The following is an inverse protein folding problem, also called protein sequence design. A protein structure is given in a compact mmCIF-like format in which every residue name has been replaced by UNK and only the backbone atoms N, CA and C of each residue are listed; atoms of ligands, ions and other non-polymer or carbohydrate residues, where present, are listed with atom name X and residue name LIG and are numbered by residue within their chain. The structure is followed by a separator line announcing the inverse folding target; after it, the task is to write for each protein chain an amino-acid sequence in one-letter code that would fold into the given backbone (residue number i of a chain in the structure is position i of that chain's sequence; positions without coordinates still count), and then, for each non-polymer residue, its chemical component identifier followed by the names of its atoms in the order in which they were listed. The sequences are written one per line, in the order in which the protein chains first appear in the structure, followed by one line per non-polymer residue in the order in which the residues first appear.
data_IF_043213351951
#
_entry.id   IF_043213351951
#
_cell.length_a   1.000
_cell.length_b   1.000
_cell.length_c   1.000
_cell.angle_alpha   90.00
_cell.angle_beta   90.00
_cell.angle_gamma   90.00
#
_symmetry.space_group_name_H-M   'P 1'
#
loop_
_entity.id
_entity.type
_entity.pdbx_description
1 polymer ?
#
# COMPACT_ATOMS: atom_id res chain seq x y z
N UNK A 1 -0.72 -1.00 -18.43
CA UNK A 1 -1.43 -0.10 -17.97
C UNK A 1 -2.44 -0.25 -17.53
N UNK A 2 -3.27 -0.50 -18.36
CA UNK A 2 -5.01 -1.35 -18.14
C UNK A 2 -5.12 -2.37 -17.39
N UNK A 3 -4.03 -3.44 -16.92
CA UNK A 3 -4.27 -4.26 -16.04
C UNK A 3 -4.63 -4.32 -14.70
N UNK A 4 -3.42 -3.35 -13.95
CA UNK A 4 -3.61 -3.24 -12.87
C UNK A 4 -4.81 -2.84 -12.07
N UNK A 5 -5.35 -1.45 -12.87
CA UNK A 5 -6.08 -0.56 -12.89
C UNK A 5 -7.54 -1.14 -12.82
N UNK A 6 -7.75 -1.94 -14.06
CA UNK A 6 -9.12 -2.89 -14.03
C UNK A 6 -9.33 -3.91 -13.03
N UNK A 7 -8.28 -4.65 -12.33
CA UNK A 7 -8.12 -5.46 -11.52
C UNK A 7 -8.32 -4.81 -10.10
N UNK A 8 -8.08 -3.56 -9.73
CA UNK A 8 -8.40 -2.77 -9.03
C UNK A 8 -9.34 -2.77 -8.40
N UNK A 9 -10.14 -1.88 -9.68
CA UNK A 9 -11.52 -1.62 -9.46
C UNK A 9 -12.28 -2.46 -9.26
N UNK A 10 -12.64 -4.00 -9.69
CA UNK A 10 -12.66 -4.71 -9.69
C UNK A 10 -12.80 -5.58 -7.98
N UNK A 11 -11.53 -5.62 -7.52
CA UNK A 11 -11.23 -6.37 -6.00
C UNK A 11 -12.46 -4.93 -4.98
N UNK A 12 -12.08 -3.95 -5.70
CA UNK A 12 -12.92 -2.79 -4.85
C UNK A 12 -13.97 -2.80 -4.22
N UNK A 13 -14.90 -2.79 -6.25
CA UNK A 13 -16.13 -2.78 -5.63
C UNK A 13 -17.20 -4.32 -5.80
N UNK A 14 -15.92 -5.56 -5.78
CA UNK A 14 -16.44 -7.08 -5.56
C UNK A 14 -16.54 -6.81 -3.41
N UNK A 15 -15.88 -6.11 -3.00
CA UNK A 15 -15.53 -6.36 -1.47
C UNK A 15 -16.22 -5.38 -0.53
N UNK A 16 -16.05 -4.05 -1.49
CA UNK A 16 -16.13 -2.85 -0.37
C UNK A 16 -17.62 -2.13 -0.65
N UNK A 17 -18.75 -2.33 0.25
CA UNK A 17 -19.95 -2.01 -0.11
C UNK A 17 -20.79 -1.11 0.60
N UNK A 18 -19.59 -0.73 1.80
CA UNK A 18 -20.21 0.12 2.92
C UNK A 18 -19.76 1.94 2.18
N UNK A 19 -21.19 2.16 3.32
CA UNK A 19 -21.26 3.67 3.20
C UNK A 19 -20.17 5.01 2.86
N UNK A 20 -19.87 5.76 1.71
CA UNK A 20 -18.54 6.18 1.25
C UNK A 20 -17.72 5.64 0.18
N UNK A 21 -18.41 4.16 0.25
CA UNK A 21 -17.02 3.38 -0.84
C UNK A 21 -17.09 4.33 -1.93
N UNK A 22 -18.17 4.12 -3.11
CA UNK A 22 -18.30 4.97 -4.29
C UNK A 22 -17.31 6.38 -4.24
N UNK A 23 -17.66 7.19 -3.09
CA UNK A 23 -17.07 8.65 -3.09
C UNK A 23 -15.55 8.20 -3.18
N UNK A 24 -14.99 7.44 -2.12
CA UNK A 24 -13.86 7.03 -2.45
C UNK A 24 -13.52 6.69 -3.21
N UNK A 25 -14.01 5.91 -4.24
CA UNK A 25 -13.66 5.36 -5.49
C UNK A 25 -13.63 6.46 -6.46
N UNK A 26 -14.28 7.34 -6.51
CA UNK A 26 -14.77 8.27 -7.38
C UNK A 26 -13.30 9.32 -7.29
N UNK A 27 -12.87 9.40 -6.10
CA UNK A 27 -11.49 10.32 -5.43
C UNK A 27 -10.60 9.48 -5.60
N UNK A 28 -10.15 8.60 -5.70
CA UNK A 28 -9.23 7.88 -6.44
C UNK A 28 -9.01 7.62 -7.84
N UNK A 29 -10.45 8.02 -8.83
CA UNK A 29 -10.34 8.14 -9.93
C UNK A 29 -10.42 9.17 -10.51
N UNK A 30 -10.35 10.16 -9.75
CA UNK A 30 -10.49 11.80 -10.61
C UNK A 30 -9.47 12.10 -10.80
N UNK A 31 -9.05 13.22 -11.48
CA UNK A 31 -8.24 13.94 -11.77
C UNK A 31 -7.22 14.85 -10.52
N UNK A 32 -7.91 14.64 -9.64
CA UNK A 32 -7.14 14.76 -8.34
C UNK A 32 -6.40 14.11 -7.27
N UNK A 33 -6.28 13.02 -7.86
CA UNK A 33 -5.05 12.08 -7.62
C UNK A 33 -4.90 11.27 -8.48
N UNK A 34 -3.53 11.17 -7.90
CA UNK A 34 -2.37 10.14 -8.76
C UNK A 34 -2.74 8.72 -9.02
N UNK A 35 -3.23 7.99 -7.81
CA UNK A 35 -3.35 6.97 -7.16
C UNK A 35 -2.90 5.63 -8.40
N UNK A 36 -3.80 5.80 -9.60
CA UNK A 36 -3.36 4.97 -10.66
C UNK A 36 -1.84 4.93 -11.86
N UNK A 37 -1.58 6.10 -11.15
CA UNK A 37 -0.51 6.45 -11.92
C UNK A 37 0.81 6.57 -10.81
N UNK A 38 0.89 7.02 -10.04
CA UNK A 38 2.11 7.04 -9.05
C UNK A 38 3.11 6.07 -8.32
N UNK A 39 3.94 6.27 -8.76
CA UNK A 39 4.90 4.95 -8.04
C UNK A 39 4.87 4.52 -6.35
N UNK A 40 4.83 3.38 -6.32
CA UNK A 40 5.52 3.28 -5.26
C UNK A 40 6.26 3.80 -4.03
N UNK A 41 7.54 3.97 -4.78
CA UNK A 41 8.76 4.60 -4.51
C UNK A 41 9.38 5.43 -5.66
N UNK A 42 10.87 5.93 -4.70
CA UNK A 42 11.23 6.60 -5.72
C UNK A 42 12.53 6.18 -6.53
N UNK A 43 13.03 4.62 -5.89
CA UNK A 43 14.16 4.05 -5.84
C UNK A 43 14.28 2.53 -5.54
N UNK A 44 13.05 2.22 -5.10
CA UNK A 44 12.82 0.78 -4.23
C UNK A 44 11.90 0.10 -5.16
N UNK A 45 11.08 -0.96 -4.75
CA UNK A 45 9.98 -1.60 -5.52
C UNK A 45 8.91 -0.62 -5.81
N UNK A 46 8.37 -1.06 -7.15
CA UNK A 46 7.15 -0.12 -7.83
C UNK A 46 7.80 1.26 -7.90
N UNK A 47 9.08 1.22 -8.79
CA UNK A 47 9.46 2.54 -8.60
C UNK A 47 9.16 2.98 -10.30
N UNK A 48 8.13 2.89 -10.48
CA UNK A 48 7.64 2.78 -12.07
C UNK A 48 6.03 3.45 -12.44
N UNK A 49 5.60 4.32 -13.40
CA UNK A 49 4.16 4.78 -13.28
C UNK A 49 3.73 3.66 -12.93
N UNK A 50 2.03 3.92 -12.45
CA UNK A 50 1.03 2.74 -11.71
C UNK A 50 1.92 1.62 -10.62
N UNK A 51 3.20 1.84 -10.24
CA UNK A 51 3.82 0.95 -9.52
C UNK A 51 2.74 1.06 -8.00
N UNK A 52 2.25 2.21 -7.23
CA UNK A 52 0.82 1.78 -6.30
C UNK A 52 0.16 1.30 -6.21
N UNK A 53 -0.63 1.34 -7.07
CA UNK A 53 -1.73 0.70 -7.45
C UNK A 53 -1.58 -0.81 -7.53
N UNK A 54 -0.35 -1.30 -8.26
CA UNK A 54 -0.33 -2.49 -8.42
C UNK A 54 0.00 -3.71 -6.89
N UNK A 55 1.24 -2.22 -5.97
CA UNK A 55 1.51 -2.83 -4.80
C UNK A 55 0.40 -2.95 -3.69
N UNK A 56 -0.40 -2.25 -4.07
CA UNK A 56 -1.86 -2.43 -2.83
C UNK A 56 -2.51 -3.60 -3.41
N UNK A 57 -2.39 -3.95 -4.95
CA UNK A 57 -3.30 -5.23 -5.19
C UNK A 57 -2.43 -6.76 -4.48
N UNK A 58 -1.14 -6.74 -4.75
CA UNK A 58 -0.04 -7.52 -4.27
C UNK A 58 -0.22 -7.74 -2.96
N UNK A 59 -0.45 -6.87 -1.97
CA UNK A 59 -0.72 -7.05 -0.80
C UNK A 59 -2.37 -7.62 -0.04
N UNK A 60 -2.77 -7.09 -1.05
CA UNK A 60 -4.31 -7.71 -0.94
C UNK A 60 -4.23 -9.16 -1.49
N UNK A 61 -3.47 -10.09 -2.46
CA UNK A 61 -3.41 -11.35 -2.92
C UNK A 61 -2.85 -11.54 -1.74
N UNK A 62 -1.48 -11.53 -1.30
CA UNK A 62 -0.74 -11.54 -0.35
C UNK A 62 -1.13 -12.13 1.59
N UNK A 63 -1.86 -11.21 1.41
CA UNK A 63 -2.76 -10.95 2.63
C UNK A 63 -4.40 -11.87 2.62
N UNK A 64 -4.66 -12.15 1.43
CA UNK A 64 -6.22 -13.07 1.63
C UNK A 64 -5.44 -14.56 1.45
N UNK A 65 -4.05 -15.19 1.40
CA UNK A 65 -3.68 -16.13 1.14
C UNK A 65 -2.83 -16.56 2.19
N UNK A 66 -2.33 -15.39 3.13
CA UNK A 66 -2.02 -15.26 4.28
C UNK A 66 -3.16 -15.75 5.41
N UNK A 67 -4.55 -15.43 5.50
CA UNK A 67 -5.06 -15.48 6.24
C UNK A 67 -6.15 -16.72 5.87
N UNK A 68 -6.04 -17.72 4.54
CA UNK A 68 -6.73 -18.70 4.28
C UNK A 68 -5.54 -20.17 4.74
N UNK A 69 -4.76 -19.76 5.66
CA UNK A 69 -3.47 -20.82 6.57
C UNK A 69 -4.02 -21.56 7.24
N UNK A 70 -4.29 -22.49 7.43
CA UNK A 70 -4.65 -23.47 8.04
C UNK A 70 -4.16 -22.95 9.66
N UNK A 71 -2.75 -22.82 9.94
CA UNK A 71 -2.59 -22.46 11.22
C UNK A 71 -2.84 -20.97 11.73
N UNK A 72 -3.59 -19.89 10.52
CA UNK A 72 -4.20 -18.58 10.69
C UNK A 72 -5.50 -18.88 11.46
N UNK A 73 -6.14 -19.54 10.62
CA UNK A 73 -7.71 -19.95 11.07
C UNK A 73 -7.48 -21.18 12.37
N UNK A 74 -6.93 -21.81 12.78
CA UNK A 74 -6.92 -22.63 13.84
C UNK A 74 -6.04 -22.54 14.99
N UNK A 75 -5.34 -22.27 14.81
CA UNK A 75 -4.00 -21.72 15.85
C UNK A 75 -4.09 -20.40 15.97
N UNK A 76 -4.59 -19.29 15.74
CA UNK A 76 -4.65 -17.76 15.16
C UNK A 76 -5.64 -17.44 15.65
N UNK A 77 -6.55 -18.39 15.55
CA UNK A 77 -8.47 -18.08 15.30
C UNK A 77 -8.22 -15.97 14.76
N UNK A 78 -7.59 -16.15 13.87
CA UNK A 78 -7.10 -14.45 13.02
C UNK A 78 -8.74 -14.32 11.93
N UNK A 79 -9.49 -13.71 12.28
CA UNK A 79 -10.67 -13.95 11.36
C UNK A 79 -10.51 -11.91 10.85
N UNK A 80 -10.90 -11.90 9.36
CA UNK A 80 -10.92 -10.81 8.41
C UNK A 80 -12.54 -11.17 8.30
N UNK A 81 -12.99 -9.96 7.80
CA UNK A 81 -14.21 -9.90 6.45
C UNK A 81 -13.67 -10.15 5.41
N UNK A 82 -14.01 -10.41 4.12
CA UNK A 82 -13.40 -9.81 2.59
C UNK A 82 -13.49 -8.22 2.62
N UNK A 83 -14.54 -7.72 3.40
CA UNK A 83 -14.37 -6.00 3.20
C UNK A 83 -13.01 -5.50 3.80
N UNK A 84 -12.88 -6.05 5.47
CA UNK A 84 -12.07 -5.34 5.99
C UNK A 84 -11.05 -5.97 5.12
N UNK A 85 -10.54 -7.12 4.92
CA UNK A 85 -9.13 -7.23 3.92
C UNK A 85 -9.23 -6.46 2.97
N UNK A 86 -9.93 -6.21 2.10
CA UNK A 86 -10.06 -5.41 0.79
C UNK A 86 -9.73 -3.95 1.27
N UNK A 87 -9.94 -3.76 2.52
CA UNK A 87 -10.30 -1.62 2.48
C UNK A 87 -8.67 -1.82 3.29
N UNK A 88 -8.17 -2.54 4.16
CA UNK A 88 -6.69 -2.10 5.04
C UNK A 88 -5.21 -2.74 3.59
N UNK A 89 -5.88 -3.79 2.99
CA UNK A 89 -4.64 -3.84 1.64
C UNK A 89 -5.06 -3.21 0.89
N UNK A 90 -6.02 -3.18 0.15
CA UNK A 90 -6.11 -1.83 -0.96
C UNK A 90 -5.85 -0.46 -0.90
N UNK A 91 -5.81 -0.13 0.74
CA UNK A 91 -5.96 1.48 1.20
C UNK A 91 -4.87 1.87 2.01
N UNK A 92 -4.22 0.57 2.26
CA UNK A 92 -3.01 0.90 3.06
C UNK A 92 -2.05 2.00 2.81
N UNK A 93 -1.66 2.16 1.70
CA UNK A 93 -0.53 3.07 1.13
C UNK A 93 -1.11 4.60 0.22
N UNK A 94 -2.30 4.23 0.47
CA UNK A 94 -3.05 6.15 -0.08
C UNK A 94 -2.27 7.22 0.71
N UNK A 95 -1.80 7.29 1.67
CA UNK A 95 -0.77 8.19 1.99
C UNK A 95 0.40 8.66 1.01
N UNK A 96 0.72 8.11 -0.09
CA UNK A 96 1.68 8.43 -1.14
C UNK A 96 0.53 9.09 -1.89
N UNK A 97 -0.68 9.16 -2.12
CA UNK A 97 -1.38 9.58 -3.38
C UNK A 97 -0.90 11.32 -3.25
N UNK A 98 -0.38 12.08 -4.42
CA UNK A 98 -0.15 13.13 -5.10
C UNK A 98 1.46 13.58 -4.46
N UNK A 99 2.11 12.51 -3.25
CA UNK A 99 4.21 12.83 -2.95
C UNK A 99 4.91 12.45 -4.17
N UNK A 100 4.36 12.41 -4.88
CA UNK A 100 5.72 12.20 -6.26
C UNK A 100 5.66 12.93 -7.70
N UNK A 101 6.45 13.74 -7.70
CA UNK A 101 6.97 14.36 -8.92
C UNK A 101 7.93 13.82 -9.70
N UNK A 102 7.52 13.69 -10.98
CA UNK A 102 8.26 13.02 -12.36
C UNK A 102 9.52 14.24 -12.31
N UNK A 103 10.70 13.27 -12.13
CA UNK A 103 12.16 14.45 -12.10
C UNK A 103 13.23 13.55 -12.93
N UNK A 104 14.46 14.01 -13.15
CA UNK A 104 15.40 13.15 -14.00
C UNK A 104 16.36 13.08 -12.70
N UNK A 105 17.14 12.65 -12.90
CA UNK A 105 18.81 11.67 -12.60
C UNK A 105 19.55 11.57 -13.70
N UNK A 106 21.10 12.26 -13.03
CA UNK A 106 22.42 11.43 -14.52
C UNK A 106 22.78 10.56 -13.64
N UNK A 107 23.10 9.32 -14.64
CA UNK A 107 23.32 7.79 -14.01
C UNK A 107 24.39 7.89 -14.98
N UNK A 108 25.85 6.90 -14.79
CA UNK A 108 26.60 6.53 -15.63
C UNK A 108 26.69 5.18 -16.45
N UNK A 109 26.27 4.81 -17.56
CA UNK A 109 25.99 3.71 -18.24
C UNK A 109 27.57 2.64 -18.17
N UNK A 110 27.27 1.46 -18.22
CA UNK A 110 28.43 0.69 -18.33
C UNK A 110 29.51 0.95 -18.56
N UNK A 111 29.76 2.05 -20.15
CA UNK A 111 30.92 2.35 -20.26
C UNK A 111 31.23 4.21 -19.67
N UNK A 112 30.55 4.23 -18.65
CA UNK A 112 30.93 5.53 -18.09
C UNK A 112 30.37 6.80 -18.54
N UNK A 113 29.45 6.83 -19.46
CA UNK A 113 29.04 7.99 -20.10
C UNK A 113 27.75 8.58 -19.03
N UNK A 114 27.39 9.81 -19.23
CA UNK A 114 26.44 10.53 -18.15
C UNK A 114 25.12 10.21 -18.87
N UNK A 115 24.19 9.70 -18.97
CA UNK A 115 22.75 9.89 -19.42
C UNK A 115 21.80 10.14 -18.41
N UNK A 116 20.74 10.87 -18.33
CA UNK A 116 19.73 11.63 -18.84
C UNK A 116 18.80 10.69 -18.01
N UNK A 117 18.28 10.04 -16.72
CA UNK A 117 16.87 8.93 -16.79
C UNK A 117 15.91 9.59 -16.18
N UNK A 118 14.41 9.23 -16.33
CA UNK A 118 13.25 9.55 -15.85
C UNK A 118 13.51 8.97 -13.99
N UNK A 119 13.20 9.85 -13.68
CA UNK A 119 12.54 9.15 -11.73
C UNK A 119 12.00 10.20 -11.52
N UNK A 120 11.63 9.77 -9.61
CA UNK A 120 10.46 10.04 -9.38
C UNK A 120 11.24 11.10 -8.02
N UNK A 121 11.42 12.18 -7.77
CA UNK A 121 11.02 13.08 -6.36
C UNK A 121 10.01 13.02 -5.44
N UNK A 122 10.52 13.08 -4.30
CA UNK A 122 9.21 12.43 -2.89
C UNK A 122 8.61 14.03 -2.34
N UNK A 123 7.78 14.60 -2.15
CA UNK A 123 7.49 15.94 -1.76
C UNK A 123 6.23 15.87 -1.04
N UNK A 124 6.08 15.37 0.37
CA UNK A 124 4.57 15.15 0.73
C UNK A 124 3.85 16.79 1.24
N UNK A 125 3.41 17.23 0.26
CA UNK A 125 2.36 18.21 0.92
C UNK A 125 1.57 17.87 2.05
N UNK A 126 1.77 17.04 2.99
CA UNK A 126 0.34 17.33 4.09
C UNK A 126 1.55 16.01 4.97
N UNK A 127 2.17 16.58 5.78
CA UNK A 127 2.91 16.14 6.59
C UNK A 127 2.74 15.43 8.12
N UNK A 128 1.11 14.42 7.71
CA UNK A 128 0.41 13.99 8.73
C UNK A 128 1.52 12.67 9.27
N UNK A 129 2.15 12.26 8.59
CA UNK A 129 2.66 10.67 9.17
C UNK A 129 2.35 9.62 7.94
N UNK A 130 3.11 8.69 7.79
CA UNK A 130 2.70 7.63 7.23
C UNK A 130 1.75 6.99 6.95
N UNK A 131 1.52 6.07 8.03
CA UNK A 131 0.26 5.56 8.23
C UNK A 131 -0.96 6.11 8.70
N UNK A 132 -1.01 7.31 9.23
CA UNK A 132 -1.66 8.31 9.95
C UNK A 132 -2.43 9.03 8.67
N UNK A 133 -2.11 9.26 7.68
CA UNK A 133 -2.58 9.94 6.41
C UNK A 133 -3.56 9.34 5.36
N UNK A 134 -2.55 7.55 5.73
CA UNK A 134 -3.74 6.86 4.76
C UNK A 134 -5.26 6.77 6.01
N UNK A 135 -5.05 6.82 7.05
CA UNK A 135 -6.27 6.76 8.18
C UNK A 135 -7.04 7.83 7.64
N UNK A 136 -6.07 8.63 7.97
CA UNK A 136 -6.98 10.13 7.37
C UNK A 136 -7.84 10.75 6.58
N UNK A 137 -7.04 9.73 5.03
CA UNK A 137 -7.85 10.03 4.04
C UNK A 137 -9.12 9.13 3.81
N UNK A 138 -8.63 7.67 4.03
CA UNK A 138 -9.88 7.00 4.30
C UNK A 138 -10.96 7.17 5.30
N UNK A 139 -10.83 8.10 6.22
CA UNK A 139 -11.59 8.18 7.19
C UNK A 139 -12.72 9.37 6.86
N UNK A 140 -11.97 9.82 5.72
CA UNK A 140 -13.07 10.99 5.18
C UNK A 140 -14.66 10.39 4.40
N UNK A 141 -14.11 9.45 4.38
CA UNK A 141 -14.92 8.73 2.98
C UNK A 141 -15.73 7.39 3.79
N UNK A 142 -14.66 6.71 4.26
CA UNK A 142 -15.63 5.61 5.19
C UNK A 142 -15.11 4.93 6.97
N UNK A 143 -16.17 5.12 7.27
CA UNK A 143 -15.80 4.69 8.71
C UNK A 143 -15.17 3.31 8.81
N UNK A 144 -13.71 3.70 9.11
CA UNK A 144 -12.63 2.63 10.19
C UNK A 144 -13.35 2.05 11.52
N UNK A 145 -12.81 0.59 11.20
CA UNK A 145 -12.68 -0.06 12.70
C UNK A 145 -11.69 0.20 13.57
N UNK A 146 -12.17 0.04 14.81
CA UNK A 146 -10.09 -0.38 15.22
C UNK A 146 -9.00 -0.98 14.47
N UNK A 147 -9.47 -2.03 14.43
CA UNK A 147 -9.03 -3.32 13.68
C UNK A 147 -8.05 -2.34 12.22
N UNK A 148 -9.16 -2.55 11.26
CA UNK A 148 -8.64 -1.03 10.67
C UNK A 148 -7.49 -0.29 10.50
N UNK A 149 -8.11 0.64 11.23
CA UNK A 149 -7.14 2.04 11.52
C UNK A 149 -6.04 1.72 12.00
N UNK A 150 -5.59 0.49 13.00
CA UNK A 150 -4.68 -0.25 13.88
C UNK A 150 -3.86 -0.68 12.25
N UNK A 151 -4.62 -1.70 11.47
CA UNK A 151 -3.53 -2.38 10.23
C UNK A 151 -3.33 -1.61 9.36
N UNK A 152 -4.17 -0.44 8.96
CA UNK A 152 -3.76 0.60 8.00
C UNK A 152 -1.97 1.09 8.37
N UNK A 153 -2.73 2.35 9.81
CA UNK A 153 -1.84 3.03 10.15
C UNK A 153 -0.34 2.20 10.83
N UNK A 154 -0.12 1.12 11.10
CA UNK A 154 1.19 0.08 11.40
C UNK A 154 1.41 -0.96 10.50
N UNK A 155 1.11 -0.64 8.89
CA UNK A 155 1.23 -1.31 7.53
C UNK A 155 2.82 -1.54 7.86
N UNK A 156 3.86 -0.67 7.56
CA UNK A 156 5.11 -0.49 7.43
C UNK A 156 5.76 -1.40 8.89
N UNK A 157 4.91 -1.82 9.68
CA UNK A 157 5.59 -2.60 10.80
C UNK A 157 6.89 -1.55 11.37
N UNK A 158 8.28 -2.62 11.17
CA UNK A 158 9.22 -1.97 12.16
C UNK A 158 10.27 -1.69 11.14
N UNK A 159 9.68 -1.38 9.84
CA UNK A 159 10.51 -0.74 8.51
C UNK A 159 9.95 1.15 8.48
N UNK A 160 9.20 1.30 9.61
CA UNK A 160 8.52 2.57 9.61
C UNK A 160 9.77 3.69 10.25
N UNK A 161 9.17 5.01 10.68
CA UNK A 161 9.77 5.69 11.34
C UNK A 161 8.84 5.76 13.08
N UNK A 162 8.63 4.93 13.01
CA UNK A 162 7.51 5.05 14.29
C UNK A 162 8.48 4.48 15.35
N UNK A 163 7.89 4.70 16.79
CA UNK A 163 9.01 3.70 18.00
C UNK A 163 8.88 2.48 17.91
N UNK A 164 9.73 1.94 18.06
CA UNK A 164 9.46 0.64 17.95
C UNK A 164 8.45 -0.47 18.99
N UNK A 165 8.56 0.33 20.02
CA UNK A 165 7.68 0.22 21.01
C UNK A 165 6.10 0.05 20.66
N UNK A 166 5.76 0.82 20.28
CA UNK A 166 4.89 1.80 19.22
C UNK A 166 3.99 0.47 18.54
N UNK A 167 4.96 0.16 17.82
CA UNK A 167 4.61 -0.93 16.54
C UNK A 167 4.25 -2.40 17.51
N UNK A 168 5.23 -2.82 18.49
CA UNK A 168 4.72 -4.23 19.17
C UNK A 168 4.10 -3.87 20.00
N UNK A 169 3.22 -2.84 20.47
CA UNK A 169 2.31 -2.90 21.40
C UNK A 169 1.19 -2.72 20.57
N UNK A 170 1.09 -2.08 19.13
CA UNK A 170 -0.11 -2.59 17.95
C UNK A 170 -0.20 -3.62 17.44
N UNK A 171 1.19 -4.49 17.31
CA UNK A 171 0.92 -6.01 16.86
C UNK A 171 0.33 -6.93 17.88
N UNK A 172 0.68 -7.14 19.28
CA UNK A 172 -0.24 -7.34 20.34
C UNK A 172 -1.51 -7.63 20.28
N UNK A 173 -2.31 -5.77 20.49
CA UNK A 173 -3.48 -5.63 20.62
C UNK A 173 -4.23 -5.79 19.11
N UNK A 174 -3.33 -5.50 18.16
CA UNK A 174 -4.25 -5.93 16.56
C UNK A 174 -3.61 -6.49 15.61
N UNK A 175 -3.96 -7.82 15.76
CA UNK A 175 -3.19 -8.83 14.73
C UNK A 175 -3.24 -9.01 13.67
N UNK A 176 -4.29 -8.24 13.07
CA UNK A 176 -4.63 -7.90 11.69
C UNK A 176 -3.62 -6.94 11.10
N UNK A 177 -2.95 -5.88 11.75
CA UNK A 177 -1.95 -5.48 11.85
C UNK A 177 -0.33 -6.29 11.40
N UNK A 178 0.17 -6.78 12.17
CA UNK A 178 0.88 -8.02 11.88
C UNK A 178 0.54 -9.03 10.48
N UNK A 179 -0.41 -8.85 10.39
CA UNK A 179 -0.87 -9.80 9.30
C UNK A 179 -0.94 -9.06 7.91
N UNK A 180 -1.20 -7.32 7.94
CA UNK A 180 -0.84 -6.69 6.93
C UNK A 180 0.29 -6.37 6.52
N UNK A 181 0.81 -6.38 7.98
CA UNK A 181 2.63 -5.64 7.31
C UNK A 181 3.14 -6.87 7.17
N UNK A 182 3.45 -8.35 7.61
CA UNK A 182 3.79 -9.25 7.04
C UNK A 182 3.52 -9.64 5.19
N UNK A 183 2.05 -9.06 5.12
CA UNK A 183 1.80 -9.13 3.75
C UNK A 183 2.05 -8.26 3.00
N UNK A 184 2.11 -6.72 3.33
CA UNK A 184 3.17 -5.71 2.76
C UNK A 184 5.16 -5.92 2.37
N UNK A 185 5.49 -6.60 3.48
CA UNK A 185 6.70 -7.42 3.22
C UNK A 185 7.18 -8.10 2.38
N UNK A 186 5.70 -9.16 2.45
CA UNK A 186 6.02 -10.17 1.30
C UNK A 186 5.46 -10.00 -0.42
N UNK A 187 4.71 -9.03 -0.74
CA UNK A 187 4.63 -8.19 -1.48
C UNK A 187 6.08 -7.71 -2.03
N UNK A 188 6.63 -6.49 -1.51
CA UNK A 188 7.68 -6.18 -1.49
C UNK A 188 8.73 -6.79 -2.15
N UNK A 189 9.12 -7.55 -0.92
CA UNK A 189 10.42 -8.71 -1.22
C UNK A 189 10.15 -9.36 -1.92
N UNK A 190 9.11 -10.78 -2.02
CA UNK A 190 8.60 -12.08 -2.98
C UNK A 190 8.27 -11.62 -4.30
N UNK A 191 7.61 -10.79 -4.48
CA UNK A 191 6.98 -10.09 -6.00
C UNK A 191 7.66 -9.23 -6.95
N UNK A 192 7.98 -8.29 -5.50
CA UNK A 192 8.04 -6.46 -6.72
C UNK A 192 9.63 -6.50 -6.86
N UNK A 193 10.52 -7.12 -5.72
CA UNK A 193 11.79 -7.19 -6.06
C UNK A 193 12.95 -5.68 -6.53
N UNK A 194 13.87 -5.40 -6.40
CA UNK A 194 14.44 -3.79 -7.15
C UNK A 194 14.41 -4.08 -8.67
N UNK A 195 14.32 -2.90 -9.14
CA UNK A 195 14.53 -3.13 -10.46
C UNK A 195 15.92 -3.37 -10.71
N UNK A 196 16.04 -4.49 -11.50
CA UNK A 196 17.04 -5.06 -12.25
C UNK A 196 17.75 -6.65 -11.52
N UNK A 197 17.16 -6.74 -9.84
CA UNK A 197 17.55 -7.66 -9.55
C UNK A 197 16.11 -8.92 -10.42
N UNK A 198 16.34 -9.60 -11.24
CA UNK A 198 15.53 -10.89 -11.87
C UNK A 198 15.59 -11.88 -10.36
N UNK A 199 14.59 -12.59 -10.63
CA UNK A 199 14.30 -13.75 -10.01
C UNK A 199 14.21 -14.94 -11.28
#
# INVERSE_FOLDING_TARGET
MSDSREKFLKLYRENIHRPGADALLDYLCSPACDFFTAPASTRYHGAYAGGLCEHSINVYECLKDYLKRPRVQELYHLHCSEESLAVISLLHDVCKINCYKPSFRNVKDENGVWKKVPTFEFDDPLPYGHGEKSVYIIGGFLRLSREEAFAIRFHMGFSGSEEVRLVGNAFERFPLAFALATADMEATYFLEGKPGTAK
#
